data_IF_682391271267
#
_entry.id   IF_682391271267
#
_cell.length_a   1.000
_cell.length_b   1.000
_cell.length_c   1.000
_cell.angle_alpha   90.00
_cell.angle_beta   90.00
_cell.angle_gamma   90.00
#
_symmetry.space_group_name_H-M   'P 1'
#
loop_
_entity.id
_entity.type
_entity.pdbx_description
1 polymer ?
#
# COMPACT_ATOMS: atom_id res chain seq x y z
N UNK A 1 17.42 1.27 0.98
CA UNK A 1 15.81 0.56 0.66
C UNK A 1 15.12 1.22 -0.07
N UNK A 2 14.62 0.58 -1.14
CA UNK A 2 13.70 0.63 -2.14
C UNK A 2 11.96 1.22 -1.64
N UNK A 3 11.39 2.03 -2.47
CA UNK A 3 10.15 1.91 -2.52
C UNK A 3 9.47 0.83 -2.64
N UNK A 4 9.46 -0.30 -3.19
CA UNK A 4 9.00 -1.44 -2.85
C UNK A 4 9.03 -2.15 -2.14
N UNK A 5 10.91 -2.48 -1.15
CA UNK A 5 10.59 -2.68 -0.03
C UNK A 5 10.06 -1.96 1.32
N UNK A 6 9.99 -0.77 1.49
CA UNK A 6 9.78 -0.13 1.95
C UNK A 6 7.71 -0.27 2.30
N UNK A 7 7.47 -0.32 1.05
CA UNK A 7 5.63 -0.62 1.14
C UNK A 7 5.19 -2.10 1.23
N UNK A 8 6.31 -3.03 1.10
CA UNK A 8 5.87 -4.55 1.30
C UNK A 8 6.36 -4.76 2.43
N UNK A 9 7.22 -4.32 3.29
CA UNK A 9 7.82 -3.49 4.89
C UNK A 9 6.21 -3.56 5.75
N UNK A 10 5.68 -2.30 5.41
CA UNK A 10 4.58 -1.86 5.84
C UNK A 10 3.22 -2.84 5.80
N UNK A 11 3.19 -3.39 4.70
CA UNK A 11 2.12 -4.56 4.82
C UNK A 11 2.20 -5.70 4.94
N UNK A 12 3.49 -6.55 5.26
CA UNK A 12 3.80 -7.70 6.02
C UNK A 12 3.64 -7.36 7.55
N UNK A 13 3.93 -5.83 8.19
CA UNK A 13 4.08 -5.47 9.80
C UNK A 13 2.40 -5.30 9.71
N UNK A 14 1.64 -4.77 9.00
CA UNK A 14 -0.08 -4.84 8.72
C UNK A 14 -0.17 -5.82 8.86
N UNK A 15 0.17 -7.23 8.38
CA UNK A 15 -0.71 -8.30 8.43
C UNK A 15 -0.43 -8.85 9.79
N UNK A 16 0.88 -9.35 9.95
CA UNK A 16 1.32 -9.27 11.53
C UNK A 16 0.43 -9.00 12.65
N UNK A 17 0.21 -7.46 12.72
CA UNK A 17 -0.24 -7.14 13.75
C UNK A 17 -1.73 -7.47 13.54
N UNK A 18 -2.67 -7.73 12.48
CA UNK A 18 -3.75 -7.76 12.62
C UNK A 18 -4.19 -9.23 12.97
N UNK A 19 -3.30 -10.04 12.52
CA UNK A 19 -3.40 -11.64 12.43
C UNK A 19 -3.61 -11.96 13.90
N UNK A 20 -3.09 -11.00 15.18
CA UNK A 20 -3.16 -11.30 16.16
C UNK A 20 -4.60 -11.11 17.10
N UNK A 21 -5.76 -10.36 16.34
CA UNK A 21 -6.82 -9.88 16.36
C UNK A 21 -7.81 -10.74 16.88
N UNK A 22 -8.45 -10.74 17.75
CA UNK A 22 -9.77 -11.86 17.89
C UNK A 22 -9.26 -12.44 19.42
N UNK A 23 -10.44 -12.65 20.12
CA UNK A 23 -10.44 -13.60 20.93
C UNK A 23 -10.18 -15.18 20.60
N UNK A 24 -9.46 -16.04 21.66
CA UNK A 24 -9.84 -17.36 21.42
C UNK A 24 -9.91 -17.95 20.02
N UNK A 25 -9.33 -17.37 19.07
CA UNK A 25 -9.44 -17.92 17.63
C UNK A 25 -10.74 -17.74 17.09
N UNK A 26 -11.49 -16.68 17.39
CA UNK A 26 -12.90 -16.51 16.60
C UNK A 26 -12.61 -14.96 16.07
N UNK A 27 -12.09 -14.88 14.66
CA UNK A 27 -11.61 -13.55 14.04
C UNK A 27 -13.10 -12.98 13.87
N UNK A 28 -13.18 -11.49 13.58
CA UNK A 28 -14.18 -10.78 13.15
C UNK A 28 -14.30 -10.73 11.16
N UNK A 29 -15.02 -11.16 10.41
CA UNK A 29 -15.02 -11.20 9.06
C UNK A 29 -14.66 -10.46 8.00
N UNK A 30 -14.78 -8.59 8.95
CA UNK A 30 -14.23 -7.76 8.42
C UNK A 30 -12.57 -7.75 8.32
N UNK A 31 -12.28 -8.26 9.54
CA UNK A 31 -10.22 -8.59 9.84
C UNK A 31 -10.12 -9.60 9.17
N UNK A 32 -10.36 -10.60 8.81
CA UNK A 32 -10.19 -11.77 7.69
C UNK A 32 -10.07 -11.17 6.14
N UNK A 33 -11.04 -10.02 5.82
CA UNK A 33 -11.96 -9.63 4.35
C UNK A 33 -10.06 -8.92 3.91
N UNK A 34 -10.05 -8.28 5.33
CA UNK A 34 -8.77 -7.58 4.95
C UNK A 34 -7.28 -8.24 5.08
N UNK A 35 -6.92 -9.04 5.85
CA UNK A 35 -6.27 -9.95 5.86
C UNK A 35 -5.53 -10.77 4.02
N UNK A 36 -7.37 -11.10 4.05
CA UNK A 36 -6.83 -11.90 2.46
C UNK A 36 -6.53 -10.81 1.31
N UNK A 37 -7.16 -9.41 1.59
CA UNK A 37 -6.88 -8.69 0.25
C UNK A 37 -5.56 -8.23 0.61
N UNK A 38 -4.77 -7.56 1.48
CA UNK A 38 -3.54 -7.24 1.75
C UNK A 38 -2.38 -8.57 1.33
N UNK A 39 -2.78 -9.85 1.55
CA UNK A 39 -1.83 -10.83 1.36
C UNK A 39 -1.99 -10.91 0.05
N UNK A 40 -3.25 -10.58 -0.56
CA UNK A 40 -3.10 -10.48 -2.25
C UNK A 40 -2.31 -9.75 -2.56
N UNK A 41 -2.47 -8.45 -2.06
CA UNK A 41 -2.04 -7.43 -2.47
C UNK A 41 -0.07 -7.28 -2.40
N UNK A 42 0.34 -8.01 -1.53
CA UNK A 42 1.79 -8.40 -1.02
C UNK A 42 2.20 -9.51 -2.36
N UNK A 43 1.57 -10.29 -2.65
CA UNK A 43 1.31 -11.40 -3.62
C UNK A 43 1.64 -10.25 -5.23
N UNK A 44 0.98 -9.95 -5.60
CA UNK A 44 0.45 -8.59 -6.77
C UNK A 44 2.12 -7.73 -6.89
N UNK A 45 2.60 -7.29 -5.70
CA UNK A 45 3.59 -6.50 -6.24
C UNK A 45 4.98 -7.04 -5.72
N UNK A 46 4.92 -8.19 -5.62
CA UNK A 46 5.99 -8.88 -5.22
C UNK A 46 6.91 -9.46 -7.23
N UNK A 47 5.86 -9.25 -7.73
CA UNK A 47 6.39 -9.09 -9.40
C UNK A 47 7.09 -7.69 -10.23
N UNK A 48 7.16 -6.57 -8.93
CA UNK A 48 7.85 -5.52 -8.83
C UNK A 48 7.61 -4.78 -10.32
N UNK A 49 6.17 -5.26 -10.55
CA UNK A 49 5.64 -4.17 -11.84
C UNK A 49 5.27 -3.02 -10.85
N UNK A 50 5.25 -1.75 -11.38
CA UNK A 50 4.25 -0.75 -11.63
C UNK A 50 3.11 -0.51 -11.11
N UNK A 51 2.52 -1.20 -12.34
CA UNK A 51 0.98 -1.34 -12.37
C UNK A 51 0.42 -2.03 -11.46
N UNK A 52 1.05 -2.79 -10.51
CA UNK A 52 0.91 -3.48 -9.27
C UNK A 52 0.50 -2.91 -8.50
N UNK A 53 1.25 -1.92 -8.64
CA UNK A 53 1.06 -0.47 -6.48
C UNK A 53 -0.63 -0.35 -6.85
N UNK A 54 -1.20 -0.18 -8.20
CA UNK A 54 -2.15 0.82 -8.11
C UNK A 54 -3.72 -0.01 -7.36
N UNK A 55 -3.32 -1.49 -7.40
CA UNK A 55 -4.58 -2.10 -6.17
C UNK A 55 -4.23 -1.65 -4.96
N UNK A 56 -2.84 -1.16 -4.15
CA UNK A 56 -2.63 -1.12 -2.96
C UNK A 56 -3.33 0.44 -3.10
N UNK A 57 -3.39 1.70 -3.52
CA UNK A 57 -3.64 2.41 -3.28
C UNK A 57 -5.36 2.86 -3.54
N UNK A 58 -5.79 2.24 -4.68
CA UNK A 58 -7.32 2.03 -4.95
C UNK A 58 -7.59 1.50 -3.57
N UNK A 59 -6.99 0.32 -3.23
CA UNK A 59 -7.99 -0.20 -1.90
C UNK A 59 -7.71 0.47 -0.56
N UNK A 60 -6.64 1.35 -0.31
CA UNK A 60 -6.08 1.88 1.00
C UNK A 60 -7.43 3.41 0.71
N UNK A 61 -7.76 4.07 -0.48
CA UNK A 61 -8.27 5.28 -0.16
C UNK A 61 -10.20 4.47 -0.34
N UNK A 62 -10.69 3.50 -0.83
CA UNK A 62 -11.86 2.82 -1.01
C UNK A 62 -11.72 2.26 0.63
N UNK A 63 -11.13 1.46 1.99
CA UNK A 63 -11.54 1.54 2.85
C UNK A 63 -11.28 2.73 3.22
N UNK A 64 -10.28 4.04 3.36
CA UNK A 64 -10.13 4.63 4.35
C UNK A 64 -11.87 5.66 4.24
N UNK A 65 -12.45 5.49 3.00
CA UNK A 65 -14.11 5.82 3.17
C UNK A 65 -14.73 5.28 3.80
N UNK A 66 -14.86 4.13 4.16
CA UNK A 66 -15.57 3.08 4.61
C UNK A 66 -15.54 3.03 6.79
N UNK A 67 -14.38 3.09 7.28
CA UNK A 67 -14.17 3.33 8.31
C UNK A 67 -14.63 4.65 8.70
N UNK A 68 -14.87 5.67 8.19
CA UNK A 68 -15.19 7.32 8.94
C UNK A 68 -16.84 7.05 8.95
N UNK A 69 -17.27 6.36 8.44
CA UNK A 69 -19.03 5.64 8.63
C UNK A 69 -19.41 5.07 9.51
N UNK A 70 -18.54 4.60 10.53
CA UNK A 70 -19.03 3.23 11.73
C UNK A 70 -18.12 3.30 12.49
N UNK A 71 -18.80 3.94 14.24
CA UNK A 71 -18.31 3.85 15.15
C UNK A 71 -17.53 1.89 15.59
N UNK A 72 -16.49 2.00 15.81
CA UNK A 72 -15.92 0.76 16.27
C UNK A 72 -17.16 -0.19 17.45
N UNK A 73 -17.31 -1.45 17.40
CA UNK A 73 -18.24 -1.70 18.43
C UNK A 73 -17.84 -2.55 19.37
N UNK A 74 -16.47 -2.57 18.96
CA UNK A 74 -15.50 -3.27 20.40
C UNK A 74 -14.18 -3.06 20.45
N UNK A 75 -13.45 -3.39 20.93
CA UNK A 75 -12.07 -2.67 21.00
C UNK A 75 -11.46 -3.37 19.81
N UNK A 76 -11.64 -5.01 19.37
CA UNK A 76 -10.80 -5.15 18.21
C UNK A 76 -11.02 -4.67 17.21
N UNK A 77 -12.39 -4.12 16.72
CA UNK A 77 -12.46 -2.86 15.74
C UNK A 77 -11.68 -1.62 15.83
N UNK A 78 -11.40 -1.07 16.64
CA UNK A 78 -10.79 0.02 17.23
C UNK A 78 -9.41 -0.76 16.70
N UNK A 79 -8.85 -1.28 17.15
CA UNK A 79 -7.27 -1.66 17.29
C UNK A 79 -6.90 -1.97 15.23
N UNK A 80 -7.77 -2.76 14.94
CA UNK A 80 -8.15 -3.13 13.54
C UNK A 80 -7.79 -1.46 12.68
N UNK A 81 -8.85 -0.79 13.26
CA UNK A 81 -8.82 0.40 12.53
C UNK A 81 -8.26 1.20 12.71
N UNK A 82 -7.30 1.46 14.29
CA UNK A 82 -6.00 2.04 14.26
C UNK A 82 -4.68 1.16 13.09
N UNK A 83 -4.68 -0.09 12.88
CA UNK A 83 -3.24 -0.51 12.12
C UNK A 83 -3.99 0.11 10.87
N UNK A 84 -5.03 -0.08 10.22
CA UNK A 84 -5.54 0.42 8.90
C UNK A 84 -4.81 1.56 8.67
N UNK A 85 -5.16 2.59 9.66
CA UNK A 85 -4.75 4.04 9.31
C UNK A 85 -3.44 4.25 9.55
N UNK A 86 -2.41 3.39 10.59
CA UNK A 86 -0.90 3.03 10.56
C UNK A 86 -0.37 2.75 9.00
N UNK A 87 -1.03 2.00 8.75
CA UNK A 87 -0.46 1.20 7.09
C UNK A 87 -0.69 2.33 6.39
N UNK A 88 -1.97 3.19 5.93
CA UNK A 88 -2.27 4.29 5.04
C UNK A 88 -1.37 5.77 5.39
N UNK A 89 -1.06 5.60 6.36
CA UNK A 89 -0.02 6.75 6.53
C UNK A 89 1.11 6.40 6.57
N UNK A 90 2.04 5.30 7.03
CA UNK A 90 2.99 4.77 6.36
C UNK A 90 3.22 4.90 4.96
N UNK A 91 1.84 4.30 4.10
CA UNK A 91 2.82 4.69 2.45
C UNK A 91 2.05 6.12 2.22
N UNK A 92 1.04 6.85 2.36
CA UNK A 92 1.11 8.21 2.47
C UNK A 92 2.83 8.41 2.53
N UNK A 93 3.51 8.81 3.43
CA UNK A 93 4.68 9.16 3.79
C UNK A 93 5.60 8.62 2.92
N UNK A 94 5.67 7.38 2.31
CA UNK A 94 6.43 6.81 1.40
C UNK A 94 6.34 7.53 0.48
N UNK A 95 4.95 7.80 -0.39
CA UNK A 95 4.48 8.34 -1.30
C UNK A 95 5.12 9.67 -1.42
N UNK A 96 4.83 10.70 -0.29
CA UNK A 96 5.21 12.10 -0.41
C UNK A 96 6.70 12.27 -0.62
N UNK A 97 7.29 10.75 -0.21
CA UNK A 97 9.08 11.17 -0.28
C UNK A 97 9.34 11.28 -2.40
N UNK A 98 7.94 10.72 -2.68
CA UNK A 98 8.40 10.78 -4.02
C UNK A 98 8.32 11.90 -4.96
N UNK A 99 9.09 12.46 -6.18
CA UNK A 99 8.94 13.09 -6.72
C UNK A 99 7.29 12.72 -8.16
N UNK A 100 6.74 13.61 -8.74
CA UNK A 100 5.62 13.45 -9.55
C UNK A 100 6.20 12.37 -10.58
N UNK A 101 7.34 12.55 -11.14
CA UNK A 101 7.86 11.75 -12.27
C UNK A 101 7.55 9.99 -11.62
N UNK A 102 8.66 9.90 -10.52
CA UNK A 102 8.50 8.67 -9.66
C UNK A 102 7.56 8.14 -9.57
N UNK A 103 6.06 8.92 -8.56
CA UNK A 103 4.99 8.21 -8.93
C UNK A 103 3.74 8.28 -9.67
N UNK A 104 4.66 8.60 -11.44
CA UNK A 104 3.63 8.36 -12.29
C UNK A 104 4.11 6.99 -13.06
N UNK A 105 5.52 6.95 -12.94
CA UNK A 105 6.19 5.51 -13.02
C UNK A 105 5.80 4.54 -11.90
N UNK A 106 5.75 4.76 -10.92
CA UNK A 106 5.74 3.78 -9.77
C UNK A 106 3.84 2.98 -9.55
N UNK A 107 3.18 3.75 -9.95
CA UNK A 107 1.63 3.18 -10.14
C UNK A 107 0.86 3.00 -10.98
N UNK A 108 2.50 2.47 -12.75
CA UNK A 108 1.75 2.41 -13.77
C UNK A 108 1.06 3.59 -14.04
N UNK A 109 1.10 4.60 -14.35
CA UNK A 109 0.39 6.25 -15.14
C UNK A 109 1.56 6.12 -16.70
N UNK A 110 1.81 4.85 -16.95
CA UNK A 110 3.01 5.00 -17.74
C UNK A 110 2.53 5.93 -19.07
N UNK A 111 1.28 5.98 -19.67
CA UNK A 111 0.86 6.74 -20.64
C UNK A 111 0.85 8.69 -20.18
N UNK A 112 1.02 8.77 -19.12
CA UNK A 112 1.02 9.89 -18.48
C UNK A 112 2.66 10.38 -18.06
N UNK A 113 3.76 9.31 -17.75
CA UNK A 113 4.53 9.56 -17.31
C UNK A 113 5.56 9.95 -19.11
N UNK A 114 5.14 9.18 -19.85
CA UNK A 114 5.64 9.21 -21.46
C UNK A 114 5.24 10.97 -22.00
N UNK A 115 4.48 11.45 -21.60
CA UNK A 115 4.23 13.04 -21.52
C UNK A 115 4.92 13.71 -20.96
N UNK A 116 5.73 13.76 -20.33
CA UNK A 116 7.04 14.40 -19.39
C UNK A 116 8.02 14.33 -20.19
N UNK A 117 8.59 15.79 -19.77
CA UNK A 117 9.37 16.30 -20.60
C UNK A 117 10.78 15.34 -20.81
N UNK A 118 11.60 15.62 -21.79
CA UNK A 118 12.67 14.41 -22.37
C UNK A 118 13.84 14.58 -20.88
N UNK A 119 14.30 15.21 -20.30
CA UNK A 119 14.68 15.39 -19.12
C UNK A 119 14.18 14.97 -18.02
N UNK A 120 12.94 14.74 -17.95
CA UNK A 120 12.31 14.08 -16.64
C UNK A 120 12.27 12.28 -16.90
N UNK A 121 11.85 11.92 -17.90
CA UNK A 121 12.07 10.75 -18.78
C UNK A 121 13.21 9.84 -18.72
N UNK A 122 14.72 10.89 -19.14
CA UNK A 122 15.89 10.47 -18.75
C UNK A 122 16.19 9.96 -17.64
N UNK A 123 15.44 10.16 -16.40
CA UNK A 123 15.66 9.54 -15.39
C UNK A 123 15.19 8.33 -15.02
N UNK A 124 14.86 7.66 -16.13
CA UNK A 124 13.52 6.58 -15.84
C UNK A 124 14.65 5.25 -15.36
N UNK A 125 15.87 4.98 -15.60
CA UNK A 125 16.44 3.70 -15.38
C UNK A 125 17.47 4.41 -13.63
N UNK A 126 17.34 5.35 -13.63
CA UNK A 126 17.52 6.30 -11.92
C UNK A 126 16.11 5.89 -11.12
N UNK A 127 15.50 5.79 -11.38
CA UNK A 127 13.83 5.87 -10.66
C UNK A 127 13.50 4.22 -11.17
N UNK A 128 13.78 3.27 -11.77
CA UNK A 128 13.71 1.76 -11.69
C UNK A 128 14.58 1.61 -10.75
N UNK A 129 15.82 2.15 -10.42
CA UNK A 129 16.47 1.41 -9.47
C UNK A 129 16.13 2.06 -7.79
N UNK A 130 15.77 3.25 -7.80
CA UNK A 130 14.99 3.46 -6.92
C UNK A 130 13.59 2.67 -6.15
N UNK A 131 13.62 2.42 -7.36
CA UNK A 131 11.32 1.74 -6.99
C UNK A 131 12.02 0.42 -6.98
N UNK A 132 13.20 -0.57 -7.74
CA UNK A 132 12.79 -1.97 -7.39
C UNK A 132 14.11 -2.88 -6.73
N UNK A 133 15.30 -1.87 -7.14
CA UNK A 133 16.89 -2.26 -7.09
C UNK A 133 17.20 -3.41 -7.65
N UNK A 134 17.13 -4.57 -8.99
CA UNK A 134 17.60 -5.20 -9.76
C UNK A 134 18.92 -5.61 -9.10
#
# INVERSE_FOLDING_TARGET
>A
MTYHQDIANSLKSYVCNIENIGEEGVRPQNVNTYLDKANTILHIIDRQRPEDYRQLIEWLNQQGRNFGWSFPKNSDEDTFETEFWRLKDSIKRITQGMTLNERLYFFGYLDEYEKLRPIERSAREEIELKLFMK
#
